data_IF_109228957326
#
_entry.id   IF_109228957326
#
_cell.length_a   1.000
_cell.length_b   1.000
_cell.length_c   1.000
_cell.angle_alpha   90.00
_cell.angle_beta   90.00
_cell.angle_gamma   90.00
#
_symmetry.space_group_name_H-M   'P 1'
#
loop_
_entity.id
_entity.type
_entity.pdbx_description
1 polymer ?
#
# COMPACT_ATOMS: atom_id res chain seq x y z
N UNK A 1 -22.65 52.50 24.37
CA UNK A 1 -22.88 52.57 23.36
C UNK A 1 -22.73 50.78 22.41
N UNK A 2 -23.63 49.71 22.79
CA UNK A 2 -23.99 48.73 23.05
C UNK A 2 -23.33 47.85 21.31
N UNK A 3 -22.55 46.39 21.67
CA UNK A 3 -22.21 46.16 20.17
C UNK A 3 -22.90 44.95 20.25
N UNK A 4 -23.79 44.82 19.35
CA UNK A 4 -24.79 43.71 18.95
C UNK A 4 -23.85 42.35 18.55
N UNK A 5 -23.86 41.41 19.58
CA UNK A 5 -23.74 39.84 19.51
C UNK A 5 -24.52 39.40 18.39
N UNK A 6 -23.28 39.12 16.87
CA UNK A 6 -24.12 38.44 15.80
C UNK A 6 -23.74 36.73 16.32
N UNK A 7 -25.11 36.49 16.34
CA UNK A 7 -25.48 34.78 15.89
C UNK A 7 -25.24 34.48 14.58
N UNK A 8 -24.23 33.80 14.47
CA UNK A 8 -24.08 32.77 13.41
C UNK A 8 -24.88 31.62 13.06
N UNK A 9 -25.88 31.37 12.25
CA UNK A 9 -26.53 30.30 12.04
C UNK A 9 -26.08 29.17 11.80
N UNK A 10 -26.35 28.51 12.79
CA UNK A 10 -25.62 26.75 12.68
C UNK A 10 -25.99 26.38 11.54
N UNK A 11 -25.24 25.86 10.45
CA UNK A 11 -25.10 24.87 9.70
C UNK A 11 -25.07 23.63 10.14
N UNK A 12 -26.50 22.79 10.52
CA UNK A 12 -26.77 21.37 11.27
C UNK A 12 -26.79 21.26 9.58
N UNK A 13 -25.69 20.76 9.31
CA UNK A 13 -26.14 19.58 7.83
C UNK A 13 -26.23 18.12 8.24
N UNK A 14 -27.75 18.01 7.40
CA UNK A 14 -28.17 16.57 8.01
C UNK A 14 -27.18 15.31 7.14
N UNK A 15 -26.43 15.06 7.66
CA UNK A 15 -25.98 13.06 7.24
C UNK A 15 -27.31 12.52 6.58
N UNK A 16 -27.88 13.01 5.08
CA UNK A 16 -28.19 11.90 4.97
C UNK A 16 -27.24 10.99 4.18
N UNK A 17 -27.64 9.74 4.81
CA UNK A 17 -27.35 8.41 4.46
C UNK A 17 -27.26 8.15 3.07
N UNK A 18 -26.49 8.32 2.41
CA UNK A 18 -26.25 7.85 0.79
C UNK A 18 -26.42 6.50 0.60
N UNK A 19 -27.57 5.99 0.43
CA UNK A 19 -27.74 4.53 0.49
C UNK A 19 -27.40 4.75 -1.53
N UNK A 20 -26.79 3.62 -1.90
CA UNK A 20 -25.51 2.94 -2.62
C UNK A 20 -24.97 3.28 -3.43
N UNK A 21 -24.12 2.42 -3.80
CA UNK A 21 -23.66 1.90 -4.97
C UNK A 21 -23.25 0.89 -4.05
N UNK A 22 -24.17 -0.32 -4.68
CA UNK A 22 -23.73 -1.60 -4.79
C UNK A 22 -22.04 -2.11 -5.66
N UNK A 23 -20.87 -1.74 -4.84
CA UNK A 23 -19.54 -1.49 -5.27
C UNK A 23 -19.83 -3.52 -5.94
N UNK A 24 -19.82 -3.81 -7.44
CA UNK A 24 -19.74 -4.84 -7.71
C UNK A 24 -18.46 -5.14 -7.48
N UNK A 25 -17.41 -5.51 -6.08
CA UNK A 25 -16.16 -5.79 -6.42
C UNK A 25 -16.53 -6.68 -7.72
N UNK A 26 -15.79 -6.27 -8.90
CA UNK A 26 -14.80 -7.16 -9.80
C UNK A 26 -13.21 -7.19 -9.09
N UNK A 27 -13.56 -8.60 -8.30
CA UNK A 27 -12.74 -9.04 -8.04
C UNK A 27 -12.41 -10.08 -9.07
N UNK A 28 -11.50 -9.20 -10.05
CA UNK A 28 -10.55 -9.90 -10.71
C UNK A 28 -10.31 -10.86 -10.15
N UNK A 29 -10.29 -11.89 -10.14
CA UNK A 29 -9.72 -13.20 -9.77
C UNK A 29 -8.58 -13.18 -10.71
N UNK A 30 -7.77 -12.48 -9.46
CA UNK A 30 -6.07 -12.78 -10.21
C UNK A 30 -5.34 -13.80 -9.28
N UNK A 31 -6.40 -14.54 -8.92
CA UNK A 31 -6.09 -16.15 -8.00
C UNK A 31 -6.14 -17.08 -9.68
N UNK A 32 -5.62 -17.37 -10.41
CA UNK A 32 -4.85 -18.32 -10.88
C UNK A 32 -4.28 -19.31 -9.91
N UNK A 33 -4.21 -19.32 -8.83
CA UNK A 33 -3.91 -20.35 -8.23
C UNK A 33 -4.76 -22.12 -7.69
N UNK A 34 -3.82 -22.86 -7.19
CA UNK A 34 -4.57 -24.07 -7.62
C UNK A 34 -5.47 -24.37 -6.21
N UNK A 35 -6.84 -24.19 -6.21
CA UNK A 35 -7.58 -24.64 -4.87
C UNK A 35 -7.41 -25.89 -4.29
N UNK A 36 -6.66 -26.82 -4.53
CA UNK A 36 -6.71 -28.11 -3.73
C UNK A 36 -5.37 -28.35 -3.25
N UNK A 37 -4.80 -28.93 -2.14
CA UNK A 37 -4.20 -29.23 -1.43
C UNK A 37 -3.35 -30.43 -2.56
N UNK A 38 -4.15 -31.49 -3.20
CA UNK A 38 -3.71 -32.38 -4.38
C UNK A 38 -2.55 -31.62 -5.64
N UNK A 39 -2.99 -30.36 -5.39
CA UNK A 39 -1.68 -30.11 -7.01
C UNK A 39 -0.80 -29.28 -6.11
N UNK A 40 -0.92 -28.72 -4.81
CA UNK A 40 0.51 -28.46 -4.61
C UNK A 40 1.60 -29.23 -4.24
N UNK A 41 0.45 -30.79 -3.38
CA UNK A 41 1.64 -31.94 -3.01
C UNK A 41 2.12 -32.47 -4.64
N UNK A 42 0.92 -32.40 -5.46
CA UNK A 42 1.74 -32.85 -6.67
C UNK A 42 2.95 -31.90 -7.74
N UNK A 43 3.10 -30.98 -7.51
CA UNK A 43 3.91 -30.03 -7.48
C UNK A 43 5.64 -30.05 -6.98
N UNK A 44 5.08 -30.20 -5.38
CA UNK A 44 6.51 -30.06 -4.54
C UNK A 44 6.71 -32.08 -4.39
N UNK A 45 6.31 -32.89 -4.35
CA UNK A 45 6.41 -34.62 -4.10
C UNK A 45 7.66 -34.36 -5.79
N UNK A 46 9.29 -34.96 -5.06
CA UNK A 46 9.64 -35.43 -6.46
C UNK A 46 9.37 -36.61 -6.85
N UNK A 47 8.69 -35.99 -8.22
CA UNK A 47 8.78 -36.82 -9.47
C UNK A 47 10.05 -37.40 -9.72
N UNK A 48 10.24 -38.20 -9.95
CA UNK A 48 11.20 -39.12 -10.70
C UNK A 48 11.79 -38.42 -12.26
N UNK A 49 12.98 -38.09 -12.13
CA UNK A 49 13.46 -37.01 -13.21
C UNK A 49 13.30 -37.25 -14.72
N UNK A 50 12.62 -36.86 -15.15
CA UNK A 50 12.19 -36.78 -16.85
C UNK A 50 13.84 -35.85 -16.62
N UNK A 51 14.77 -35.54 -17.73
CA UNK A 51 15.33 -34.36 -18.10
C UNK A 51 14.78 -33.62 -18.73
N UNK A 52 15.18 -32.38 -18.31
CA UNK A 52 14.08 -30.82 -18.23
C UNK A 52 14.35 -30.46 -19.69
N UNK A 53 13.62 -30.90 -20.69
CA UNK A 53 13.11 -29.90 -21.75
C UNK A 53 13.55 -28.64 -21.50
N UNK A 54 14.58 -27.96 -22.72
CA UNK A 54 14.94 -26.73 -23.05
C UNK A 54 13.63 -25.29 -22.49
N UNK A 55 12.48 -26.15 -23.28
CA UNK A 55 11.19 -25.23 -22.85
C UNK A 55 10.56 -24.96 -21.73
N UNK A 56 10.98 -25.87 -20.70
CA UNK A 56 10.31 -26.19 -19.19
C UNK A 56 10.74 -25.02 -18.46
N UNK A 57 12.46 -24.84 -18.80
CA UNK A 57 13.10 -24.06 -18.14
C UNK A 57 13.01 -22.57 -18.59
N UNK A 58 12.60 -22.20 -19.38
CA UNK A 58 12.36 -20.80 -20.13
C UNK A 58 10.71 -20.92 -19.67
N UNK A 59 9.76 -21.64 -19.88
CA UNK A 59 8.80 -20.94 -18.70
C UNK A 59 8.58 -20.72 -17.37
N UNK A 60 9.64 -21.96 -16.38
CA UNK A 60 9.91 -21.26 -15.07
C UNK A 60 10.46 -19.81 -14.82
N UNK A 61 11.37 -19.64 -16.26
CA UNK A 61 11.99 -18.16 -16.03
C UNK A 61 11.00 -16.98 -15.93
N UNK A 62 10.19 -17.46 -17.04
CA UNK A 62 8.51 -16.56 -17.63
C UNK A 62 7.99 -16.30 -16.18
N UNK A 63 7.57 -17.64 -15.49
CA UNK A 63 6.86 -17.69 -14.28
C UNK A 63 7.46 -16.79 -13.34
N UNK A 64 8.66 -16.88 -12.83
CA UNK A 64 9.24 -15.90 -12.42
C UNK A 64 9.27 -14.68 -12.51
N UNK A 65 9.80 -13.84 -13.61
CA UNK A 65 9.60 -12.74 -14.35
C UNK A 65 8.32 -11.98 -14.06
N UNK A 66 7.19 -13.06 -13.77
CA UNK A 66 6.13 -12.77 -13.38
C UNK A 66 5.39 -12.35 -12.65
N UNK A 67 5.90 -12.80 -11.37
CA UNK A 67 5.64 -12.84 -10.43
C UNK A 67 6.44 -11.54 -9.45
N UNK A 68 7.80 -11.06 -9.60
CA UNK A 68 8.80 -10.36 -9.19
C UNK A 68 7.62 -8.99 -9.47
N UNK A 69 7.21 -8.98 -11.29
CA UNK A 69 6.80 -7.73 -11.74
C UNK A 69 5.38 -7.49 -10.75
N UNK A 70 5.01 -8.56 -10.27
CA UNK A 70 3.34 -8.27 -9.80
C UNK A 70 3.44 -7.91 -8.49
N UNK A 71 4.41 -8.40 -7.60
CA UNK A 71 5.14 -8.45 -6.01
C UNK A 71 5.25 -6.37 -6.48
N UNK A 72 6.32 -5.73 -7.52
CA UNK A 72 6.60 -4.82 -7.00
C UNK A 72 5.52 -3.65 -7.73
N UNK A 73 4.74 -4.33 -8.46
CA UNK A 73 3.13 -3.34 -8.66
C UNK A 73 2.12 -3.42 -7.30
N UNK A 74 2.21 -4.50 -7.10
CA UNK A 74 1.32 -4.63 -5.89
C UNK A 74 1.94 -3.85 -4.48
N UNK A 75 3.16 -3.87 -4.28
CA UNK A 75 4.28 -2.95 -3.51
C UNK A 75 3.87 -1.53 -3.95
N UNK A 76 3.96 -1.26 -4.84
CA UNK A 76 3.51 0.59 -5.53
C UNK A 76 2.45 0.66 -5.27
N UNK A 77 1.30 -0.16 -5.45
CA UNK A 77 0.27 0.31 -4.95
C UNK A 77 -0.17 0.13 -3.21
N UNK A 78 0.90 -0.44 -2.71
CA UNK A 78 0.35 -0.54 -0.95
C UNK A 78 1.07 0.62 -0.79
N UNK A 79 2.35 1.15 -1.30
CA UNK A 79 2.80 2.76 -0.86
C UNK A 79 1.32 3.69 -1.32
N UNK A 80 0.96 3.36 -2.38
CA UNK A 80 -0.49 4.68 -3.12
C UNK A 80 -1.25 4.46 -1.56
N UNK A 81 -1.69 3.72 -1.28
CA UNK A 81 -2.66 2.68 -0.03
C UNK A 81 -2.29 3.42 1.18
N UNK A 82 -0.99 3.67 1.76
CA UNK A 82 -0.47 3.67 3.06
C UNK A 82 -0.34 4.97 2.88
N UNK A 83 0.76 5.69 1.90
CA UNK A 83 0.53 7.82 1.85
C UNK A 83 -0.79 8.08 1.94
N UNK A 84 -1.78 7.71 1.85
CA UNK A 84 -3.15 8.61 2.51
C UNK A 84 -3.48 8.28 3.60
N UNK A 85 -2.57 7.91 4.83
CA UNK A 85 -3.08 8.26 6.15
C UNK A 85 -2.00 9.49 6.48
N UNK A 86 -0.66 9.95 5.68
CA UNK A 86 -0.17 10.82 5.90
C UNK A 86 -0.39 12.36 5.19
N UNK A 87 -1.51 12.55 6.22
CA UNK A 87 -2.91 14.23 5.76
C UNK A 87 -1.98 14.98 6.49
N UNK A 88 -0.90 14.99 7.31
CA UNK A 88 -0.07 16.44 8.21
C UNK A 88 0.73 16.98 6.83
N UNK A 89 1.01 18.08 7.18
CA UNK A 89 2.32 19.30 6.41
C UNK A 89 3.51 18.87 7.16
N UNK A 90 4.62 19.05 6.16
CA UNK A 90 5.50 19.14 6.68
C UNK A 90 6.07 20.50 7.09
N UNK A 91 6.67 20.85 8.02
CA UNK A 91 7.70 22.16 8.24
C UNK A 91 7.72 23.00 7.11
N UNK A 92 7.83 22.36 6.19
CA UNK A 92 7.64 23.51 4.63
C UNK A 92 6.16 23.95 4.56
N UNK A 93 5.19 23.26 5.17
CA UNK A 93 3.79 23.31 4.45
C UNK A 93 3.21 21.93 3.74
N UNK A 94 4.23 21.66 2.59
CA UNK A 94 3.58 20.58 1.98
C UNK A 94 2.96 19.52 2.45
N UNK A 95 2.33 19.02 2.00
CA UNK A 95 1.79 17.58 2.69
C UNK A 95 2.86 16.29 1.88
N UNK A 96 3.10 16.07 3.34
CA UNK A 96 3.83 14.55 3.38
C UNK A 96 3.51 13.45 2.79
N UNK A 97 2.04 13.23 2.06
CA UNK A 97 1.12 12.17 1.16
C UNK A 97 2.00 12.42 -0.11
N UNK A 98 2.19 13.99 -0.52
CA UNK A 98 2.16 14.47 -2.22
C UNK A 98 4.40 13.68 -2.08
N UNK A 99 4.89 14.14 -0.81
CA UNK A 99 6.50 14.04 -0.89
C UNK A 99 6.52 12.73 -0.67
N UNK A 100 6.04 12.14 -0.28
CA UNK A 100 5.82 10.36 -0.23
C UNK A 100 5.72 9.61 -1.79
N UNK A 101 4.85 10.08 -2.52
CA UNK A 101 3.70 9.70 -4.05
C UNK A 101 5.16 9.96 -4.95
N UNK A 102 5.60 11.22 -4.84
CA UNK A 102 6.48 12.05 -5.85
C UNK A 102 7.67 10.52 -5.47
N UNK A 103 8.39 10.54 -4.50
CA UNK A 103 9.69 10.00 -3.98
C UNK A 103 9.33 8.21 -4.43
N UNK A 104 8.41 8.03 -3.85
CA UNK A 104 7.95 6.83 -4.50
C UNK A 104 8.16 5.96 -6.05
N UNK A 105 7.56 7.30 -6.73
CA UNK A 105 7.19 7.33 -8.07
C UNK A 105 8.65 6.94 -8.88
N UNK A 106 9.43 8.28 -8.22
CA UNK A 106 10.42 8.56 -9.06
C UNK A 106 11.85 7.14 -8.48
N UNK A 107 11.87 6.34 -7.62
CA UNK A 107 11.95 5.50 -6.93
C UNK A 107 11.77 4.03 -7.85
N UNK A 108 10.66 3.85 -8.53
CA UNK A 108 10.06 2.72 -8.83
C UNK A 108 10.54 3.19 -10.22
N UNK A 109 10.68 4.05 -11.30
CA UNK A 109 11.17 4.76 -12.49
C UNK A 109 12.55 4.55 -12.66
N UNK A 110 13.63 4.74 -12.02
CA UNK A 110 15.00 4.43 -11.91
C UNK A 110 15.26 2.94 -11.37
N UNK A 111 14.55 2.32 -10.90
CA UNK A 111 14.36 0.65 -11.06
C UNK A 111 13.77 -0.08 -11.77
N UNK A 112 13.32 0.40 -13.01
CA UNK A 112 12.34 0.17 -13.81
C UNK A 112 13.31 -1.16 -15.14
N UNK A 113 14.07 -0.53 -15.17
CA UNK A 113 15.32 -0.99 -16.31
C UNK A 113 15.78 -1.77 -15.70
N UNK A 114 15.75 -2.39 -14.33
CA UNK A 114 17.05 -3.31 -13.48
C UNK A 114 16.56 -5.12 -13.98
N UNK A 115 17.36 -5.86 -14.06
CA UNK A 115 16.94 -7.04 -14.58
C UNK A 115 17.80 -8.08 -14.14
N UNK A 116 18.68 -7.38 -12.83
CA UNK A 116 19.65 -8.54 -12.01
C UNK A 116 18.25 -9.06 -10.86
N UNK A 117 17.69 -10.18 -10.86
CA UNK A 117 17.07 -10.67 -10.05
C UNK A 117 17.05 -10.43 -8.32
N UNK A 118 18.59 -10.20 -8.02
CA UNK A 118 18.87 -10.09 -6.71
C UNK A 118 18.98 -8.96 -6.09
N UNK A 119 18.74 -8.09 -7.30
CA UNK A 119 18.75 -6.38 -6.74
C UNK A 119 17.40 -6.17 -6.97
N UNK A 120 16.90 -6.53 -7.97
CA UNK A 120 15.29 -6.37 -7.46
C UNK A 120 14.29 -6.97 -6.59
N UNK A 121 14.87 -8.42 -5.67
CA UNK A 121 14.72 -9.26 -4.55
C UNK A 121 14.84 -8.16 -3.88
N UNK A 122 16.18 -7.60 -3.29
CA UNK A 122 16.34 -6.63 -2.47
C UNK A 122 15.69 -5.34 -2.12
N UNK A 123 15.39 -4.68 -3.86
CA UNK A 123 14.62 -3.71 -3.65
C UNK A 123 13.26 -3.31 -3.06
N UNK A 124 12.35 -4.94 -3.73
CA UNK A 124 11.06 -5.15 -2.77
C UNK A 124 11.03 -6.02 -1.54
N UNK A 125 11.82 -6.73 -0.65
CA UNK A 125 12.28 -6.52 0.85
C UNK A 125 12.70 -5.28 1.11
N UNK A 126 13.28 -4.79 0.85
CA UNK A 126 13.64 -3.19 1.58
C UNK A 126 12.60 -2.04 1.56
N UNK A 127 11.95 -2.39 0.28
CA UNK A 127 10.59 -1.58 0.13
C UNK A 127 9.44 -1.82 1.08
N UNK A 128 9.24 -3.17 1.25
CA UNK A 128 7.84 -3.51 2.18
C UNK A 128 8.33 -3.56 3.55
N UNK A 129 9.50 -3.12 4.11
CA UNK A 129 10.29 -2.76 5.36
C UNK A 129 10.00 -1.77 5.53
N UNK A 130 10.50 -1.05 5.02
CA UNK A 130 10.22 0.69 4.90
C UNK A 130 8.60 1.27 4.94
N UNK A 131 8.09 0.65 4.22
CA UNK A 131 6.29 0.83 4.46
C UNK A 131 6.17 0.45 5.80
N UNK A 132 6.26 -0.79 6.41
CA UNK A 132 5.89 -1.23 7.30
C UNK A 132 6.64 -0.44 8.54
N UNK A 133 7.87 0.30 8.27
CA UNK A 133 8.46 0.98 9.76
C UNK A 133 7.98 2.50 9.34
N UNK A 134 7.44 2.97 8.21
CA UNK A 134 6.71 4.16 8.07
C UNK A 134 5.21 3.63 8.95
N UNK A 135 4.74 3.10 8.00
CA UNK A 135 3.06 2.56 9.18
C UNK A 135 3.31 2.65 10.84
N UNK A 136 4.40 2.53 11.51
CA UNK A 136 4.87 1.89 12.89
C UNK A 136 4.83 3.88 12.96
N UNK A 137 5.36 4.88 12.05
CA UNK A 137 5.79 5.88 12.54
C UNK A 137 4.65 6.64 12.54
N UNK A 138 3.36 6.22 11.41
CA UNK A 138 2.29 6.98 11.18
C UNK A 138 0.96 6.44 12.43
N UNK A 139 1.05 5.37 12.60
CA UNK A 139 0.62 5.13 14.34
C UNK A 139 0.99 6.09 15.60
N UNK A 140 2.52 5.94 15.81
CA UNK A 140 2.67 6.52 16.80
C UNK A 140 2.47 8.09 16.47
N UNK A 141 2.74 8.86 15.45
CA UNK A 141 2.30 10.54 15.51
C UNK A 141 0.60 10.41 15.56
N UNK A 142 -0.14 9.52 15.32
CA UNK A 142 -1.55 9.63 15.51
C UNK A 142 -2.01 9.12 17.46
N UNK A 143 -0.87 8.22 18.24
CA UNK A 143 -0.96 8.81 19.35
C UNK A 143 -0.66 9.86 19.80
N UNK A 144 0.45 10.35 19.82
CA UNK A 144 1.04 11.82 20.21
C UNK A 144 -0.21 13.17 20.03
N UNK A 145 -0.72 12.91 19.09
CA UNK A 145 -1.78 13.53 18.51
C UNK A 145 -2.76 13.67 19.33
N UNK A 146 -3.45 12.11 19.82
CA UNK A 146 -4.58 12.19 20.92
C UNK A 146 -4.59 12.59 22.02
N UNK A 147 -2.75 12.10 22.70
CA UNK A 147 -2.51 12.69 23.49
C UNK A 147 -2.34 14.21 24.01
N UNK A 148 -2.05 14.56 23.24
CA UNK A 148 -1.51 16.25 23.21
C UNK A 148 -2.75 16.93 23.24
N UNK A 149 -4.18 16.22 22.21
CA UNK A 149 -5.14 16.87 22.21
C UNK A 149 -6.36 16.59 23.96
N UNK A 150 -5.96 15.54 24.15
CA UNK A 150 -6.44 15.07 26.25
C UNK A 150 -5.85 16.14 27.25
N UNK A 151 -4.57 16.24 26.85
CA UNK A 151 -3.88 16.73 27.72
C UNK A 151 -4.04 18.83 27.44
N UNK A 152 -4.92 19.44 26.24
CA UNK A 152 -5.34 20.08 26.37
C UNK A 152 -6.80 20.55 26.67
N UNK A 153 -6.85 19.84 26.72
CA UNK A 153 -8.88 19.71 27.10
C UNK A 153 -8.48 19.91 28.93
N UNK A 154 -7.82 19.42 29.19
CA UNK A 154 -8.12 19.09 31.01
C UNK A 154 -7.45 20.71 31.63
N UNK A 155 -6.78 21.46 30.66
CA UNK A 155 -6.44 22.91 31.32
C UNK A 155 -7.18 23.96 31.52
N UNK A 156 -9.05 23.59 30.52
CA UNK A 156 -9.73 25.01 30.00
C UNK A 156 -10.54 24.68 31.20
#
# INVERSE_FOLDING_TARGET
MAMKIQKWPSVSMPLKLMTRHDGVFFQRLLHNGPDTVEELLDRHLVKKEKPLDDNEAELENRRRLTNTRREALSLYRDILRVTRFFAWPDSRGVLWQDVLRENARKEFEEARLETDPEIVTRLLIGGRDAVQSALDKLVEKQRQQIESDRGGRDRR
#
